data_IF_482101446092
#
_entry.id   IF_482101446092
#
_cell.length_a   1.000
_cell.length_b   1.000
_cell.length_c   1.000
_cell.angle_alpha   90.00
_cell.angle_beta   90.00
_cell.angle_gamma   90.00
#
_symmetry.space_group_name_H-M   'P 1'
#
loop_
_entity.id
_entity.type
_entity.pdbx_description
1 polymer ?
#
# COMPACT_ATOMS: atom_id res chain seq x y z
N UNK A 1 -22.72 16.54 9.99
CA UNK A 1 -21.35 16.25 10.51
C UNK A 1 -21.19 14.95 9.76
N UNK A 2 -19.76 16.18 9.28
CA UNK A 2 -19.15 15.46 8.68
C UNK A 2 -17.77 14.94 9.55
N UNK A 3 -17.59 13.29 9.43
CA UNK A 3 -17.00 12.24 10.32
C UNK A 3 -15.54 12.56 9.28
N UNK A 4 -15.15 13.24 10.15
CA UNK A 4 -12.68 13.24 10.54
C UNK A 4 -12.09 13.87 8.87
N UNK A 5 -12.14 15.11 9.53
CA UNK A 5 -11.36 14.84 8.11
C UNK A 5 -9.61 14.47 8.90
N UNK A 6 -9.34 13.64 8.04
CA UNK A 6 -8.46 12.89 7.86
C UNK A 6 -6.88 14.12 8.26
N UNK A 7 -6.61 15.24 7.96
CA UNK A 7 -6.00 16.10 8.04
C UNK A 7 -5.37 16.14 9.24
N UNK A 8 -6.29 15.88 10.59
CA UNK A 8 -6.14 16.08 12.43
C UNK A 8 -5.66 15.25 12.39
N UNK A 9 -5.17 13.92 12.41
CA UNK A 9 -4.04 12.93 12.92
C UNK A 9 -2.78 13.66 13.22
N UNK A 10 -3.07 13.56 14.74
CA UNK A 10 -2.35 14.29 15.36
C UNK A 10 -0.63 13.84 15.24
N UNK A 11 0.64 14.56 15.13
CA UNK A 11 1.75 14.50 14.89
C UNK A 11 2.83 13.33 15.01
N UNK A 12 2.05 12.74 15.98
CA UNK A 12 2.41 11.82 17.56
C UNK A 12 2.24 10.53 16.90
N UNK A 13 0.72 10.57 16.26
CA UNK A 13 0.15 9.16 15.65
C UNK A 13 1.14 8.92 14.38
N UNK A 14 2.10 9.69 13.38
CA UNK A 14 2.65 9.40 12.41
C UNK A 14 4.00 8.81 12.72
N UNK A 15 4.43 9.75 13.76
CA UNK A 15 5.72 9.40 14.17
C UNK A 15 5.57 7.86 15.37
N UNK A 16 4.75 6.98 15.87
CA UNK A 16 4.33 6.47 16.17
C UNK A 16 4.44 4.88 15.60
N UNK A 17 3.24 5.57 13.92
CA UNK A 17 3.56 4.75 13.16
C UNK A 17 4.80 4.12 12.23
N UNK A 18 5.85 5.24 12.56
CA UNK A 18 7.01 5.13 11.51
C UNK A 18 7.71 4.23 12.17
N UNK A 19 7.82 4.84 13.80
CA UNK A 19 8.35 3.73 14.63
C UNK A 19 7.94 2.24 14.77
N UNK A 20 6.65 2.29 14.38
CA UNK A 20 5.86 0.70 14.59
C UNK A 20 6.64 0.42 13.44
N UNK A 21 6.74 0.53 12.54
CA UNK A 21 7.30 -0.21 11.06
C UNK A 21 8.48 -0.55 11.21
N UNK A 22 9.24 -0.40 11.88
CA UNK A 22 10.48 -0.36 12.17
C UNK A 22 10.80 -1.57 13.80
N UNK A 23 10.39 -0.97 14.23
CA UNK A 23 10.19 -1.39 15.47
C UNK A 23 9.30 -3.07 15.58
N UNK A 24 8.18 -2.99 14.84
CA UNK A 24 7.84 -4.72 14.93
C UNK A 24 8.71 -5.69 14.12
N UNK A 25 9.22 -5.12 13.22
CA UNK A 25 10.26 -6.67 12.64
C UNK A 25 11.10 -6.87 13.63
N UNK A 26 11.59 -6.12 13.90
CA UNK A 26 12.92 -5.65 14.88
C UNK A 26 12.84 -7.06 16.10
N UNK A 27 11.35 -6.69 16.77
CA UNK A 27 10.55 -7.56 17.76
C UNK A 27 10.16 -8.97 17.70
N UNK A 28 9.46 -9.38 16.21
CA UNK A 28 8.55 -10.31 16.32
C UNK A 28 9.73 -11.25 15.25
N UNK A 29 10.79 -10.62 14.59
CA UNK A 29 11.74 -11.79 13.90
C UNK A 29 12.51 -12.75 15.36
N UNK A 30 13.00 -11.79 16.15
CA UNK A 30 13.62 -13.02 16.75
C UNK A 30 13.32 -13.51 18.07
N UNK A 31 11.46 -13.01 18.57
CA UNK A 31 10.79 -13.86 18.95
C UNK A 31 10.47 -14.77 18.45
N UNK A 32 9.72 -14.78 17.18
CA UNK A 32 9.55 -15.95 16.22
C UNK A 32 10.76 -17.06 15.86
N UNK A 33 11.68 -16.51 15.82
CA UNK A 33 12.75 -17.57 15.53
C UNK A 33 13.21 -18.22 17.15
N UNK A 34 12.61 -17.77 18.22
CA UNK A 34 13.30 -18.32 19.15
C UNK A 34 11.74 -19.34 19.54
N UNK A 35 10.95 -18.75 19.84
CA UNK A 35 9.42 -19.76 19.49
C UNK A 35 9.65 -21.11 18.07
N UNK A 36 10.07 -21.15 16.88
CA UNK A 36 10.35 -22.09 15.96
C UNK A 36 11.63 -23.03 16.52
N UNK A 37 12.32 -22.37 17.35
CA UNK A 37 13.19 -23.86 17.72
C UNK A 37 12.84 -24.38 18.72
N UNK A 38 11.91 -23.63 19.69
CA UNK A 38 10.59 -24.60 20.79
C UNK A 38 9.54 -25.75 20.34
N UNK A 39 9.01 -25.20 18.76
CA UNK A 39 8.12 -26.02 18.30
C UNK A 39 8.59 -26.83 17.78
N UNK A 40 8.05 -28.11 16.90
CA UNK A 40 8.28 -29.11 16.53
C UNK A 40 8.26 -28.68 14.87
N UNK A 41 9.57 -28.85 14.17
CA UNK A 41 9.30 -28.65 12.48
C UNK A 41 7.96 -29.12 11.91
N UNK A 42 7.60 -29.79 12.30
CA UNK A 42 6.15 -30.67 11.26
C UNK A 42 4.92 -29.21 11.61
N UNK A 43 5.32 -28.62 13.02
CA UNK A 43 4.03 -27.88 13.42
C UNK A 43 4.44 -26.79 12.47
N UNK A 44 5.39 -26.33 12.89
CA UNK A 44 6.11 -24.76 11.80
C UNK A 44 5.36 -25.14 10.38
N UNK A 45 6.12 -26.07 9.87
CA UNK A 45 6.05 -26.73 8.47
C UNK A 45 4.51 -26.83 7.51
N UNK A 46 3.73 -26.83 8.67
CA UNK A 46 2.16 -27.44 8.71
C UNK A 46 1.49 -26.48 8.98
N UNK A 47 1.07 -25.74 10.25
CA UNK A 47 0.31 -24.73 10.27
C UNK A 47 0.45 -23.23 9.90
N UNK A 48 2.11 -23.41 9.66
CA UNK A 48 2.82 -22.26 9.72
C UNK A 48 2.19 -21.42 8.11
N UNK A 49 2.17 -22.20 6.86
CA UNK A 49 1.61 -22.03 5.37
C UNK A 49 0.25 -21.78 5.48
N UNK A 50 -0.80 -22.68 6.37
CA UNK A 50 -1.61 -22.57 6.62
C UNK A 50 -2.67 -21.68 7.06
N UNK A 51 -1.82 -20.49 8.13
CA UNK A 51 -2.51 -19.58 8.66
C UNK A 51 -1.90 -18.31 7.62
N UNK A 52 -0.92 -18.83 6.70
CA UNK A 52 -0.26 -17.64 5.87
C UNK A 52 -1.63 -17.61 4.72
N UNK A 53 -1.73 -18.57 4.24
CA UNK A 53 -2.65 -18.81 3.29
C UNK A 53 -4.41 -18.57 3.61
N UNK A 54 -4.57 -18.42 4.72
CA UNK A 54 -5.88 -18.15 5.97
C UNK A 54 -5.75 -16.47 5.41
N UNK A 55 -4.87 -16.13 6.06
CA UNK A 55 -4.74 -14.29 6.07
C UNK A 55 -4.84 -13.76 4.48
N UNK A 56 -3.56 -15.00 3.98
CA UNK A 56 -4.13 -13.92 2.30
C UNK A 56 -5.11 -13.95 2.18
N UNK A 57 -5.96 -15.30 1.73
CA UNK A 57 -7.00 -15.15 1.54
C UNK A 57 -8.13 -14.39 2.13
N UNK A 58 -8.46 -14.43 3.47
CA UNK A 58 -9.29 -13.19 4.22
C UNK A 58 -9.13 -11.23 3.32
N UNK A 59 -7.96 -11.50 3.24
CA UNK A 59 -7.22 -10.06 2.33
C UNK A 59 -8.01 -9.99 0.90
N UNK A 60 -7.97 -10.94 0.26
CA UNK A 60 -8.03 -11.63 -0.82
C UNK A 60 -9.25 -11.36 -1.01
N UNK A 61 -10.26 -11.80 0.25
CA UNK A 61 -12.18 -11.97 -0.20
C UNK A 61 -12.50 -10.71 0.55
N UNK A 62 -11.91 -10.01 0.87
CA UNK A 62 -12.28 -8.52 2.09
C UNK A 62 -12.69 -7.49 0.48
N UNK A 63 -11.56 -7.64 -0.31
CA UNK A 63 -12.17 -6.85 -1.45
C UNK A 63 -13.16 -6.91 -2.40
N UNK A 64 -14.11 -5.96 -2.38
CA UNK A 64 -15.25 -6.01 -3.10
C UNK A 64 -14.83 -6.49 -4.63
N UNK A 65 -15.34 -7.13 -4.99
CA UNK A 65 -15.66 -7.80 -6.32
C UNK A 65 -15.15 -6.82 -7.76
N UNK A 66 -14.37 -6.56 -7.75
CA UNK A 66 -13.75 -5.79 -9.09
C UNK A 66 -12.53 -5.95 -9.49
N UNK A 67 -11.95 -5.25 -10.52
CA UNK A 67 -10.36 -5.81 -11.23
C UNK A 67 -9.37 -5.83 -9.97
N UNK A 68 -8.71 -6.83 -9.85
CA UNK A 68 -7.42 -7.37 -8.81
C UNK A 68 -6.51 -5.94 -8.75
N UNK A 69 -6.72 -5.16 -7.84
CA UNK A 69 -5.60 -3.91 -8.44
C UNK A 69 -4.11 -4.76 -7.49
N UNK A 70 -3.22 -4.02 -8.33
CA UNK A 70 -1.97 -4.41 -7.52
C UNK A 70 -1.64 -4.35 -6.44
N UNK A 71 -2.40 -3.63 -6.06
CA UNK A 71 -1.81 -3.25 -4.83
C UNK A 71 -2.44 -4.47 -3.24
N UNK A 72 -3.66 -5.03 -3.88
CA UNK A 72 -4.01 -6.27 -3.18
C UNK A 72 -2.76 -7.23 -2.57
N UNK A 73 -2.50 -8.03 -4.14
CA UNK A 73 -1.29 -8.88 -4.42
C UNK A 73 -0.36 -8.40 -3.03
N UNK A 74 0.40 -7.54 -2.87
CA UNK A 74 1.37 -7.39 -2.24
C UNK A 74 0.65 -7.15 -0.91
N UNK A 75 -0.45 -6.43 -0.51
CA UNK A 75 -1.13 -6.75 0.92
C UNK A 75 -1.21 -8.13 1.04
N UNK A 76 -2.32 -8.99 0.31
CA UNK A 76 -2.69 -10.41 0.75
C UNK A 76 -1.19 -11.24 1.43
N UNK A 77 0.14 -11.16 0.00
CA UNK A 77 1.24 -11.34 0.47
C UNK A 77 2.15 -11.30 2.03
N UNK A 78 1.83 -9.63 1.94
CA UNK A 78 2.33 -9.03 3.32
C UNK A 78 1.15 -9.63 4.60
N UNK A 79 0.06 -10.24 4.74
CA UNK A 79 -0.93 -10.62 5.46
C UNK A 79 -0.48 -11.92 5.78
N UNK A 80 -0.06 -12.83 4.17
CA UNK A 80 0.44 -14.20 4.68
C UNK A 80 1.84 -14.54 5.29
N UNK A 81 2.53 -13.45 5.12
CA UNK A 81 4.24 -13.77 5.75
C UNK A 81 3.92 -13.43 7.36
N UNK A 82 3.05 -12.43 7.79
CA UNK A 82 2.52 -12.36 8.95
C UNK A 82 1.50 -13.52 9.64
N UNK A 83 1.02 -14.00 9.34
CA UNK A 83 0.09 -15.52 8.99
C UNK A 83 1.10 -16.75 9.41
N UNK A 84 2.06 -16.83 8.67
CA UNK A 84 3.17 -17.40 8.88
C UNK A 84 4.10 -17.46 10.15
N UNK A 85 4.31 -16.25 10.38
CA UNK A 85 5.44 -15.93 11.43
C UNK A 85 4.43 -15.87 13.15
N UNK A 86 3.05 -16.12 12.83
CA UNK A 86 2.11 -15.48 14.32
C UNK A 86 2.41 -16.88 15.16
N UNK A 87 2.51 -17.95 14.68
CA UNK A 87 2.51 -19.23 15.47
C UNK A 87 3.84 -19.37 15.74
N UNK A 88 5.14 -19.22 15.47
CA UNK A 88 6.29 -19.23 16.34
C UNK A 88 6.59 -18.06 16.72
N UNK A 89 6.29 -16.77 16.93
CA UNK A 89 6.56 -15.76 17.21
C UNK A 89 5.20 -15.67 18.86
N UNK A 90 3.70 -16.57 18.59
CA UNK A 90 2.90 -16.35 20.09
C UNK A 90 3.61 -17.52 20.79
N UNK A 91 4.64 -18.85 20.36
CA UNK A 91 5.53 -19.95 21.19
C UNK A 91 6.52 -18.90 21.89
N UNK A 92 7.39 -18.23 21.28
CA UNK A 92 8.45 -17.76 21.81
C UNK A 92 7.67 -16.98 22.67
N UNK A 93 6.94 -15.85 22.57
CA UNK A 93 6.48 -14.94 23.93
C UNK A 93 5.55 -15.54 25.07
N UNK A 94 5.67 -16.92 24.64
CA UNK A 94 4.75 -17.54 25.55
C UNK A 94 5.73 -17.70 26.76
N UNK A 95 7.02 -18.04 26.32
CA UNK A 95 8.31 -18.30 26.56
C UNK A 95 8.93 -17.27 27.80
N UNK A 96 8.43 -15.63 27.29
CA UNK A 96 9.01 -14.60 27.85
C UNK A 96 8.12 -13.99 29.28
N UNK A 97 7.27 -15.01 29.90
CA UNK A 97 6.20 -15.31 30.54
C UNK A 97 5.45 -13.70 30.93
N UNK A 98 5.93 -12.78 31.61
CA UNK A 98 4.86 -11.57 31.94
C UNK A 98 5.05 -10.51 30.54
N UNK A 99 6.66 -10.35 30.41
CA UNK A 99 7.11 -9.70 29.48
C UNK A 99 6.93 -9.80 27.71
N UNK A 100 6.56 -11.50 27.87
CA UNK A 100 5.56 -12.01 26.65
C UNK A 100 4.21 -11.50 26.44
N UNK A 101 3.89 -10.98 27.55
CA UNK A 101 1.97 -10.40 26.99
C UNK A 101 2.51 -9.02 26.33
N UNK A 102 3.23 -8.58 27.05
CA UNK A 102 3.56 -6.66 26.41
C UNK A 102 3.90 -6.61 25.73
N UNK A 103 5.04 -8.01 25.20
CA UNK A 103 5.46 -7.46 23.51
C UNK A 103 4.66 -7.84 22.76
N UNK A 104 3.51 -9.20 23.24
CA UNK A 104 2.20 -8.43 22.03
C UNK A 104 1.22 -7.28 21.94
N UNK A 105 0.84 -6.99 23.22
CA UNK A 105 0.18 -5.65 23.23
C UNK A 105 1.06 -5.00 22.57
N UNK A 106 2.52 -4.82 22.95
CA UNK A 106 3.41 -3.57 21.74
C UNK A 106 2.88 -3.91 20.76
N UNK A 107 2.85 -5.06 20.06
CA UNK A 107 3.27 -5.23 18.47
C UNK A 107 1.90 -5.24 17.96
N UNK A 108 0.82 -5.46 18.28
CA UNK A 108 -0.90 -5.65 18.30
C UNK A 108 -0.68 -3.89 18.09
N UNK A 109 -0.44 -3.01 18.77
CA UNK A 109 -1.12 -1.44 18.87
C UNK A 109 -0.11 -1.23 18.02
N UNK A 110 1.20 -1.35 17.50
CA UNK A 110 2.37 -0.93 16.60
C UNK A 110 1.79 -1.04 15.31
N UNK A 111 1.72 -2.35 15.22
CA UNK A 111 1.10 -3.44 13.88
C UNK A 111 -0.43 -2.46 13.56
N UNK A 112 -1.07 -2.30 14.58
CA UNK A 112 -2.72 -1.71 14.25
C UNK A 112 -2.23 -0.34 13.62
N UNK A 113 -1.71 0.90 14.93
CA UNK A 113 -1.18 2.13 14.15
C UNK A 113 -0.81 2.25 12.33
N UNK A 114 0.00 0.89 12.31
CA UNK A 114 0.80 1.12 11.11
C UNK A 114 -0.46 0.42 9.89
N UNK A 115 -1.17 -0.36 10.41
CA UNK A 115 -2.12 -0.78 9.19
C UNK A 115 -2.93 0.44 8.72
N UNK A 116 -3.52 0.93 10.05
CA UNK A 116 -3.93 2.38 9.77
C UNK A 116 -3.46 3.31 9.32
N UNK A 117 -2.68 3.70 9.34
CA UNK A 117 -1.59 4.72 8.47
C UNK A 117 -1.64 3.90 6.84
N UNK A 118 -1.44 2.53 6.72
CA UNK A 118 -1.53 2.14 5.29
C UNK A 118 -3.04 2.49 4.78
N UNK A 119 -4.06 2.17 5.37
CA UNK A 119 -5.27 2.27 5.19
C UNK A 119 -5.65 3.60 4.62
N UNK A 120 -5.73 4.28 5.83
CA UNK A 120 -5.17 5.80 5.46
C UNK A 120 -4.74 6.19 4.30
N UNK A 121 -3.64 5.97 4.15
CA UNK A 121 -2.67 6.34 2.66
C UNK A 121 -2.90 5.89 1.28
N UNK A 122 -4.22 4.38 1.37
CA UNK A 122 -4.61 3.88 0.13
C UNK A 122 -6.07 4.91 0.10
N UNK A 123 -7.03 4.92 1.10
CA UNK A 123 -8.28 5.98 1.15
C UNK A 123 -7.82 7.07 0.47
N UNK A 124 -7.02 7.99 0.80
CA UNK A 124 -6.35 9.11 0.49
C UNK A 124 -5.92 9.24 -0.92
N UNK A 125 -5.96 8.78 -1.70
CA UNK A 125 -6.33 8.80 -2.99
C UNK A 125 -7.78 8.67 -3.69
N UNK A 126 -9.04 8.45 -3.18
CA UNK A 126 -10.46 8.75 -3.23
C UNK A 126 -10.74 10.79 -3.73
N UNK A 127 -10.08 11.74 -3.11
CA UNK A 127 -11.02 12.91 -3.02
C UNK A 127 -9.88 13.40 -4.46
N UNK A 128 -8.74 13.03 -4.46
CA UNK A 128 -8.04 13.09 -5.29
C UNK A 128 -7.97 12.35 -6.77
N UNK A 129 -8.54 11.46 -6.87
CA UNK A 129 -9.20 10.41 -8.33
C UNK A 129 -10.83 10.89 -8.47
N UNK A 130 -11.69 11.56 -7.59
CA UNK A 130 -12.73 12.78 -7.95
C UNK A 130 -12.69 13.74 -8.18
N UNK A 131 -11.48 14.72 -8.16
CA UNK A 131 -11.34 16.11 -8.60
C UNK A 131 -10.88 15.42 -10.63
N UNK A 132 -9.59 14.39 -10.66
CA UNK A 132 -9.46 13.90 -11.60
C UNK A 132 -10.28 14.09 -12.72
N UNK A 133 -11.28 12.93 -11.89
CA UNK A 133 -12.94 12.88 -13.30
C UNK A 133 -13.72 14.05 -13.48
N UNK A 134 -14.12 15.19 -12.95
CA UNK A 134 -13.88 16.35 -13.26
C UNK A 134 -12.87 17.08 -13.98
N UNK A 135 -11.90 16.76 -14.49
CA UNK A 135 -10.97 17.87 -15.31
C UNK A 135 -11.15 17.18 -16.87
N UNK A 136 -10.87 18.20 -17.60
CA UNK A 136 -11.22 17.85 -19.06
C UNK A 136 -9.83 17.36 -19.24
N UNK A 137 -10.04 16.19 -20.30
CA UNK A 137 -8.72 15.56 -20.54
C UNK A 137 -7.26 16.72 -21.25
N UNK A 138 -7.17 17.90 -21.73
CA UNK A 138 -5.93 18.58 -22.03
C UNK A 138 -5.38 18.65 -20.38
N UNK A 139 -6.06 18.76 -19.31
CA UNK A 139 -5.79 19.32 -18.28
C UNK A 139 -4.65 17.89 -17.47
N UNK A 140 -5.78 16.61 -17.80
CA UNK A 140 -5.41 15.23 -17.21
C UNK A 140 -3.89 15.19 -17.76
N UNK A 141 -3.97 15.61 -19.61
CA UNK A 141 -2.45 15.62 -19.71
C UNK A 141 -1.29 16.61 -19.08
N UNK A 142 -1.87 17.59 -18.88
CA UNK A 142 -1.33 18.27 -18.46
C UNK A 142 -0.65 18.30 -16.67
N UNK A 143 -1.51 17.50 -16.36
CA UNK A 143 -0.92 16.87 -14.55
C UNK A 143 -0.04 15.84 -14.62
N UNK A 144 -0.61 14.80 -15.92
CA UNK A 144 0.36 13.86 -16.07
C UNK A 144 1.84 14.09 -16.26
N UNK A 145 1.86 15.34 -17.07
CA UNK A 145 3.66 15.93 -17.74
C UNK A 145 3.96 16.49 -16.63
N UNK A 146 3.41 17.69 -15.53
CA UNK A 146 3.88 18.28 -14.37
C UNK A 146 4.52 17.21 -13.68
N UNK A 147 3.45 15.68 -13.71
CA UNK A 147 4.43 14.70 -12.63
C UNK A 147 5.80 14.05 -13.13
N UNK A 148 5.39 13.56 -14.53
CA UNK A 148 6.89 13.86 -15.20
C UNK A 148 8.07 14.65 -14.83
N UNK A 149 7.57 16.04 -15.08
CA UNK A 149 9.02 17.20 -14.82
C UNK A 149 9.27 16.83 -13.08
N UNK A 150 8.57 16.23 -12.41
CA UNK A 150 9.44 16.10 -10.83
C UNK A 150 10.04 14.98 -10.83
N UNK A 151 10.04 13.72 -11.71
CA UNK A 151 10.32 12.67 -11.33
C UNK A 151 12.05 12.66 -12.49
N UNK A 152 12.00 13.67 -13.45
CA UNK A 152 13.26 14.45 -14.03
C UNK A 152 14.34 15.04 -13.03
N UNK A 153 13.68 15.57 -11.96
CA UNK A 153 14.22 16.45 -11.16
C UNK A 153 14.84 15.42 -10.14
N UNK A 154 16.08 16.12 -9.46
CA UNK A 154 16.43 15.54 -8.09
C UNK A 154 15.78 15.67 -7.28
N UNK A 155 14.18 15.30 -6.97
CA UNK A 155 13.50 15.38 -6.02
C UNK A 155 13.56 14.28 -4.75
N UNK A 156 13.11 15.04 -3.90
CA UNK A 156 13.29 13.96 -2.37
C UNK A 156 12.67 12.41 -3.19
N UNK A 157 12.68 11.59 -2.41
CA UNK A 157 11.53 10.49 -2.53
C UNK A 157 10.41 10.24 -2.53
N UNK A 158 10.08 11.18 -1.12
CA UNK A 158 8.33 10.96 -0.97
C UNK A 158 7.79 11.92 -2.12
N UNK A 159 8.72 13.13 -2.60
CA UNK A 159 7.92 13.29 -4.18
C UNK A 159 7.95 12.78 -5.02
N UNK A 160 8.97 12.13 -5.65
CA UNK A 160 9.17 10.94 -6.06
C UNK A 160 7.73 9.89 -6.08
N UNK A 161 7.64 9.44 -5.21
CA UNK A 161 6.78 8.56 -5.08
C UNK A 161 4.99 9.41 -5.06
N UNK A 162 5.26 10.51 -4.43
CA UNK A 162 3.85 11.57 -4.63
C UNK A 162 3.26 11.43 -6.19
N UNK A 163 4.59 12.25 -7.40
CA UNK A 163 4.38 11.78 -8.47
C UNK A 163 4.14 10.51 -9.31
N UNK A 164 4.65 9.58 -9.20
CA UNK A 164 4.01 8.12 -9.36
C UNK A 164 2.71 7.90 -9.23
N UNK A 165 2.42 8.00 -8.08
CA UNK A 165 0.85 7.75 -7.76
C UNK A 165 -0.15 8.74 -8.52
N UNK A 166 0.28 9.89 -8.44
CA UNK A 166 -0.33 11.29 -9.51
C UNK A 166 -0.58 10.73 -10.89
N UNK A 167 1.04 10.14 -11.36
CA UNK A 167 0.81 9.25 -12.91
C UNK A 167 -0.01 8.29 -12.93
N UNK A 168 -0.16 7.18 -12.26
CA UNK A 168 -1.29 5.98 -12.07
C UNK A 168 -2.36 6.72 -12.23
N UNK A 169 -2.75 7.28 -11.15
CA UNK A 169 -4.28 7.88 -11.31
C UNK A 169 -4.68 8.45 -12.60
N UNK A 170 -3.55 9.20 -12.97
CA UNK A 170 -3.78 10.27 -14.26
C UNK A 170 -4.28 9.11 -15.38
N UNK A 171 -3.31 8.20 -15.54
CA UNK A 171 -3.20 6.80 -16.29
C UNK A 171 -4.68 6.31 -16.42
N UNK A 172 -4.96 5.85 -15.40
CA UNK A 172 -6.21 5.29 -15.03
C UNK A 172 -7.28 6.16 -15.62
N UNK A 173 -7.57 6.90 -14.92
CA UNK A 173 -8.75 8.02 -15.58
C UNK A 173 -8.79 8.16 -17.17
N UNK A 174 -7.40 8.58 -17.98
CA UNK A 174 -6.98 8.63 -18.81
C UNK A 174 -7.47 7.07 -20.12
N UNK A 175 -7.21 5.94 -19.27
CA UNK A 175 -7.43 4.57 -19.53
C UNK A 175 -8.87 4.34 -19.34
N UNK A 176 -9.30 4.86 -18.84
CA UNK A 176 -10.87 5.04 -18.22
C UNK A 176 -11.87 5.57 -19.80
N UNK A 177 -11.07 6.98 -20.16
CA UNK A 177 -12.02 7.27 -20.96
C UNK A 177 -11.49 6.99 -22.69
N UNK A 178 -10.46 6.69 -22.97
CA UNK A 178 -10.27 6.46 -23.98
C UNK A 178 -9.47 5.46 -23.95
N UNK A 179 -9.60 3.89 -23.60
CA UNK A 179 -8.41 2.88 -23.93
C UNK A 179 -8.01 2.87 -24.81
N UNK A 180 -8.05 2.35 -26.13
CA UNK A 180 -8.22 2.41 -27.72
C UNK A 180 -6.36 3.50 -27.64
N UNK A 181 -6.74 4.79 -27.23
CA UNK A 181 -6.20 5.74 -27.79
C UNK A 181 -4.97 5.84 -26.40
N UNK A 182 -5.45 5.64 -25.31
CA UNK A 182 -4.18 5.13 -24.25
C UNK A 182 -3.18 4.02 -24.65
N UNK A 183 -3.52 2.71 -25.05
CA UNK A 183 -3.00 1.75 -25.84
C UNK A 183 -2.07 2.11 -26.70
N UNK A 184 -2.71 2.73 -27.62
CA UNK A 184 -1.82 3.35 -29.02
C UNK A 184 -0.89 4.13 -28.41
N UNK A 185 -1.36 5.28 -27.81
CA UNK A 185 0.13 5.58 -27.08
C UNK A 185 1.33 5.34 -26.09
N UNK A 186 1.11 4.29 -25.46
CA UNK A 186 1.63 3.37 -25.03
C UNK A 186 2.73 2.44 -25.80
N UNK A 187 2.11 2.17 -26.65
CA UNK A 187 2.99 1.40 -28.06
C UNK A 187 3.60 2.70 -28.83
N UNK A 188 3.38 3.70 -28.55
CA UNK A 188 3.94 4.96 -29.22
C UNK A 188 5.33 5.15 -28.30
N UNK A 189 4.95 4.49 -27.07
CA UNK A 189 6.46 4.60 -26.19
C UNK A 189 6.27 5.61 -25.07
N UNK A 190 4.75 6.32 -25.40
CA UNK A 190 4.00 6.91 -24.05
C UNK A 190 4.88 8.00 -23.88
N UNK A 191 5.64 8.59 -24.51
CA UNK A 191 5.93 10.13 -24.76
C UNK A 191 4.97 11.10 -24.81
N UNK A 192 4.97 12.40 -23.76
CA UNK A 192 3.66 13.08 -23.82
C UNK A 192 3.24 13.72 -24.94
N UNK A 193 2.14 13.57 -25.38
CA UNK A 193 1.91 14.12 -26.75
C UNK A 193 2.41 15.83 -26.77
N UNK A 194 3.51 15.74 -27.62
CA UNK A 194 4.13 16.87 -28.39
C UNK A 194 3.72 18.63 -28.70
N UNK A 195 3.45 19.23 -28.02
CA UNK A 195 2.57 20.34 -28.68
C UNK A 195 1.68 20.40 -30.02
N UNK A 196 2.47 20.01 -30.77
CA UNK A 196 1.88 19.98 -32.38
C UNK A 196 0.78 18.46 -32.71
N UNK A 197 0.37 18.08 -31.58
CA UNK A 197 -0.78 16.84 -31.79
C UNK A 197 -2.05 18.25 -31.11
N UNK A 198 -1.86 19.13 -30.76
CA UNK A 198 -3.32 19.64 -29.99
C UNK A 198 -4.12 20.45 -31.31
N UNK A 199 -3.70 20.63 -32.50
CA UNK A 199 -4.20 21.16 -33.42
C UNK A 199 -5.14 20.54 -34.10
N UNK A 200 -4.87 19.72 -34.69
CA UNK A 200 -5.62 18.81 -35.55
C UNK A 200 -7.26 17.74 -34.63
N UNK A 201 -6.74 18.36 -33.38
CA UNK A 201 -8.13 17.35 -32.57
C UNK A 201 -9.37 18.26 -32.47
N UNK A 202 -9.31 19.32 -32.72
CA UNK A 202 -10.64 20.23 -32.61
C UNK A 202 -11.14 20.95 -34.14
N UNK A 203 -11.05 19.77 -35.22
CA UNK A 203 -11.34 20.21 -36.14
C UNK A 203 -13.17 18.94 -36.62
#
# INVERSE_FOLDING_TARGET
>A
MTVGDPTLLPAWCRALARAGRRAVPLVVIPVSLLGALLLPTWTVLGLGPLLGLFAAGVVLTAEPCGPVRPGTRRAAALAGAVGVLALPFAAGANQLEPVGGVLVLLVLVLGSAAALEQVAAADGDGPADEVLRTLPTAQLVAVWAAAGAVLDRRSSPRDRARAVRRRAAVLDELTRRDPEGVAAWLRAGGDPPGPATRADAAG
#
